data_IF_170028240539
#
_entry.id   IF_170028240539
#
_cell.length_a   1.000
_cell.length_b   1.000
_cell.length_c   1.000
_cell.angle_alpha   90.00
_cell.angle_beta   90.00
_cell.angle_gamma   90.00
#
_symmetry.space_group_name_H-M   'P 1'
#
loop_
_entity.id
_entity.type
_entity.pdbx_description
1 polymer ?
#
# COMPACT_ATOMS: atom_id res chain seq x y z
N UNK A 1 40.20 28.95 -50.44
CA UNK A 1 38.78 27.79 -50.65
C UNK A 1 38.77 26.63 -49.81
N UNK A 2 39.60 25.91 -49.83
CA UNK A 2 40.00 25.02 -49.16
C UNK A 2 39.58 24.77 -47.74
N UNK A 3 40.45 25.72 -47.06
CA UNK A 3 40.46 25.62 -45.96
C UNK A 3 38.74 26.10 -44.93
N UNK A 4 37.77 26.74 -45.83
CA UNK A 4 36.59 26.65 -45.30
C UNK A 4 35.84 25.76 -45.39
N UNK A 5 36.07 24.57 -46.66
CA UNK A 5 35.04 23.68 -46.66
C UNK A 5 35.68 22.91 -45.44
N UNK A 6 36.76 22.66 -45.26
CA UNK A 6 37.25 21.37 -44.36
C UNK A 6 36.77 21.97 -42.74
N UNK A 7 36.79 23.57 -42.71
CA UNK A 7 36.11 23.92 -41.47
C UNK A 7 34.80 22.93 -41.30
N UNK A 8 34.00 23.47 -42.15
CA UNK A 8 32.64 23.05 -42.36
C UNK A 8 32.63 21.65 -42.23
N UNK A 9 33.50 20.91 -42.78
CA UNK A 9 32.89 19.23 -42.67
C UNK A 9 33.31 19.03 -40.77
N UNK A 10 34.46 19.55 -40.08
CA UNK A 10 34.46 19.62 -38.83
C UNK A 10 32.98 19.79 -37.95
N UNK A 11 32.53 21.35 -38.18
CA UNK A 11 31.35 21.45 -37.67
C UNK A 11 30.04 20.15 -37.82
N UNK A 12 30.03 19.80 -38.75
CA UNK A 12 29.29 18.82 -39.11
C UNK A 12 29.32 17.78 -38.47
N UNK A 13 30.54 17.18 -38.35
CA UNK A 13 30.84 15.91 -37.64
C UNK A 13 30.45 16.24 -36.13
N UNK A 14 30.70 17.41 -35.50
CA UNK A 14 30.82 17.81 -34.25
C UNK A 14 29.10 17.95 -34.59
N UNK A 15 28.19 18.70 -35.22
CA UNK A 15 26.77 18.54 -34.87
C UNK A 15 26.08 17.17 -34.68
N UNK A 16 26.73 16.55 -35.65
CA UNK A 16 26.15 15.06 -35.62
C UNK A 16 26.07 14.19 -34.21
N UNK A 17 27.80 14.26 -33.56
CA UNK A 17 27.94 13.95 -32.57
C UNK A 17 27.06 14.70 -31.49
N UNK A 18 26.87 15.50 -31.31
CA UNK A 18 25.91 16.98 -30.53
C UNK A 18 24.48 15.78 -30.55
N UNK A 19 24.11 15.48 -31.71
CA UNK A 19 22.67 15.39 -32.12
C UNK A 19 22.50 13.95 -31.75
N UNK A 20 23.63 13.03 -31.91
CA UNK A 20 23.82 11.81 -31.12
C UNK A 20 23.31 11.40 -29.79
N UNK A 21 24.44 12.08 -29.22
CA UNK A 21 23.97 12.04 -27.55
C UNK A 21 22.87 13.13 -27.22
N UNK A 22 22.11 13.76 -28.17
CA UNK A 22 21.04 14.57 -27.79
C UNK A 22 19.72 13.30 -27.67
N UNK A 23 19.93 12.27 -28.55
CA UNK A 23 18.99 11.13 -29.26
C UNK A 23 19.14 10.60 -28.14
N UNK A 24 20.20 9.75 -27.78
CA UNK A 24 20.50 8.48 -26.58
C UNK A 24 19.94 9.12 -25.51
N UNK A 25 20.23 10.48 -24.69
CA UNK A 25 19.65 10.85 -23.94
C UNK A 25 17.80 10.84 -23.80
N UNK A 26 17.38 11.63 -24.76
CA UNK A 26 16.02 11.81 -25.00
C UNK A 26 15.46 10.11 -25.05
N UNK A 27 15.92 8.85 -25.45
CA UNK A 27 15.75 7.70 -25.13
C UNK A 27 15.88 7.01 -23.70
N UNK A 28 16.95 7.72 -23.33
CA UNK A 28 17.24 7.65 -21.76
C UNK A 28 16.20 8.02 -20.70
N UNK A 29 15.52 9.41 -21.30
CA UNK A 29 15.06 10.36 -20.33
C UNK A 29 13.00 9.57 -21.04
N UNK A 30 12.84 9.16 -21.94
CA UNK A 30 11.75 8.00 -21.65
C UNK A 30 11.75 6.83 -21.65
N UNK A 31 12.91 6.39 -21.33
CA UNK A 31 12.68 4.67 -20.52
C UNK A 31 12.70 5.10 -19.03
N UNK A 32 13.45 5.96 -18.47
CA UNK A 32 13.04 6.60 -17.29
C UNK A 32 11.78 6.85 -16.69
N UNK A 33 10.87 7.66 -17.60
CA UNK A 33 9.51 8.05 -17.75
C UNK A 33 8.38 6.75 -17.15
N UNK A 34 8.93 5.98 -18.41
CA UNK A 34 8.10 4.95 -18.09
C UNK A 34 8.28 3.68 -17.38
N UNK A 35 9.46 3.81 -16.96
CA UNK A 35 9.79 2.85 -15.31
C UNK A 35 9.03 3.50 -14.06
N UNK A 36 9.21 4.94 -13.99
CA UNK A 36 8.92 5.54 -13.14
C UNK A 36 7.19 5.74 -12.85
N UNK A 37 6.58 5.91 -14.01
CA UNK A 37 5.09 5.42 -14.20
C UNK A 37 4.63 4.16 -13.87
N UNK A 38 5.47 3.22 -14.31
CA UNK A 38 4.66 1.80 -13.98
C UNK A 38 5.54 1.25 -12.29
N UNK A 39 6.47 2.11 -12.11
CA UNK A 39 6.76 1.90 -10.47
C UNK A 39 6.16 2.62 -9.91
N UNK A 40 5.53 3.35 -10.36
CA UNK A 40 4.24 4.78 -9.66
C UNK A 40 2.49 3.48 -9.05
N UNK A 41 2.64 3.06 -10.77
CA UNK A 41 0.80 2.43 -10.65
C UNK A 41 1.37 0.97 -9.64
N UNK A 42 2.77 0.11 -9.95
CA UNK A 42 2.91 -0.86 -8.69
C UNK A 42 2.51 -0.47 -7.08
N UNK A 43 3.51 0.85 -7.22
CA UNK A 43 3.27 1.62 -5.54
C UNK A 43 2.04 1.39 -4.84
N UNK A 44 0.99 2.20 -5.90
CA UNK A 44 -0.28 2.36 -5.47
C UNK A 44 -1.06 1.34 -6.01
N UNK A 45 -0.67 -0.09 -6.49
CA UNK A 45 -1.46 -1.34 -6.31
C UNK A 45 -1.00 -1.75 -4.69
N UNK A 46 0.24 -1.97 -4.25
CA UNK A 46 0.92 -2.51 -3.69
C UNK A 46 0.42 -1.90 -2.31
N UNK A 47 0.21 -0.77 -2.46
CA UNK A 47 -0.61 0.40 -1.06
C UNK A 47 -1.89 -0.28 -0.53
N UNK A 48 -3.04 -0.21 -1.99
CA UNK A 48 -3.91 -0.39 -1.66
C UNK A 48 -4.19 -2.29 -1.30
N UNK A 49 -3.42 -2.88 -1.86
CA UNK A 49 -3.56 -4.25 -1.48
C UNK A 49 -2.81 -4.59 0.32
N UNK A 50 -2.15 -3.91 0.58
CA UNK A 50 -1.50 -3.82 2.12
C UNK A 50 -2.44 -3.00 2.67
N UNK A 51 -3.43 -1.99 2.31
CA UNK A 51 -4.42 -1.67 2.84
C UNK A 51 -5.72 -2.43 3.15
N UNK A 52 -6.17 -3.58 2.16
CA UNK A 52 -7.33 -4.19 2.26
C UNK A 52 -6.97 -5.45 2.89
N UNK A 53 -5.48 -5.71 3.22
CA UNK A 53 -5.02 -6.92 4.23
C UNK A 53 -5.03 -6.65 5.54
N UNK A 54 -4.73 -5.36 6.02
CA UNK A 54 -4.78 -4.55 7.24
C UNK A 54 -5.35 -3.82 7.85
N UNK A 55 -6.43 -3.48 6.96
CA UNK A 55 -8.02 -3.34 6.83
C UNK A 55 -9.06 -4.39 7.53
N UNK A 56 -9.16 -5.47 6.79
CA UNK A 56 -9.35 -6.48 6.82
C UNK A 56 -9.17 -6.87 8.11
N UNK A 57 -7.97 -7.54 8.47
CA UNK A 57 -7.57 -8.00 9.76
C UNK A 57 -7.81 -7.29 10.82
N UNK A 58 -7.67 -6.21 11.07
CA UNK A 58 -8.48 -5.06 11.58
C UNK A 58 -10.00 -5.35 11.90
N UNK A 59 -10.61 -5.17 10.97
CA UNK A 59 -12.18 -5.52 11.03
C UNK A 59 -12.66 -6.68 11.71
N UNK A 60 -12.03 -7.45 11.03
CA UNK A 60 -12.03 -9.11 12.08
C UNK A 60 -11.27 -9.11 13.84
N UNK A 61 -10.64 -8.86 13.81
CA UNK A 61 -9.98 -8.75 15.54
C UNK A 61 -10.48 -8.06 15.89
N UNK A 62 -10.91 -6.92 15.34
CA UNK A 62 -12.05 -5.50 16.35
C UNK A 62 -13.31 -6.18 16.71
N UNK A 63 -13.66 -7.05 15.42
CA UNK A 63 -14.96 -8.16 15.75
C UNK A 63 -15.04 -8.81 16.94
N UNK A 64 -14.03 -9.49 16.73
CA UNK A 64 -13.65 -10.74 17.93
C UNK A 64 -13.21 -10.32 19.38
N UNK A 65 -12.70 -9.12 19.58
CA UNK A 65 -13.03 -8.29 20.49
C UNK A 65 -14.03 -7.90 21.37
N UNK A 66 -14.69 -7.04 20.13
CA UNK A 66 -15.46 -7.03 21.13
C UNK A 66 -17.06 -7.29 21.39
N UNK A 67 -17.06 -8.78 20.29
CA UNK A 67 -17.76 -9.70 20.92
C UNK A 67 -17.19 -11.04 21.67
N UNK A 68 -15.89 -10.87 22.99
CA UNK A 68 -14.97 -11.66 23.76
C UNK A 68 -15.58 -10.70 24.40
N UNK A 69 -15.17 -8.92 25.00
CA UNK A 69 -15.91 -8.32 25.63
C UNK A 69 -17.20 -7.87 25.97
N UNK A 70 -18.42 -8.48 25.26
CA UNK A 70 -19.45 -8.69 25.43
C UNK A 70 -20.16 -9.67 25.88
N UNK A 71 -18.94 -10.55 25.49
CA UNK A 71 -19.37 -12.41 25.93
C UNK A 71 -19.20 -12.64 27.51
N UNK A 72 -17.82 -11.47 27.93
CA UNK A 72 -17.50 -11.52 29.23
C UNK A 72 -18.21 -10.92 30.33
N UNK A 73 -18.94 -9.58 29.77
CA UNK A 73 -19.90 -8.76 30.71
C UNK A 73 -20.91 -9.57 30.74
N UNK A 74 -21.57 -10.17 29.51
CA UNK A 74 -22.65 -11.20 29.47
C UNK A 74 -22.65 -12.16 30.66
N UNK A 75 -21.51 -13.22 30.19
CA UNK A 75 -20.99 -14.05 31.29
C UNK A 75 -21.31 -13.72 32.71
N UNK A 76 -20.71 -12.26 33.18
CA UNK A 76 -21.12 -11.85 34.16
C UNK A 76 -22.10 -11.68 34.60
N UNK A 77 -23.18 -10.92 34.51
CA UNK A 77 -24.13 -11.19 34.62
C UNK A 77 -25.03 -12.41 34.55
N UNK A 78 -24.75 -12.87 33.40
CA UNK A 78 -25.50 -14.60 34.00
C UNK A 78 -24.88 -15.54 35.44
N UNK A 79 -24.37 -15.14 35.28
CA UNK A 79 -23.63 -15.38 36.59
C UNK A 79 -24.34 -14.85 37.55
N UNK A 80 -24.63 -13.49 37.87
CA UNK A 80 -24.85 -12.77 38.97
C UNK A 80 -26.57 -13.82 38.91
N UNK A 81 -27.46 -13.51 37.64
CA UNK A 81 -28.64 -14.13 37.89
C UNK A 81 -28.47 -15.52 38.30
N UNK A 82 -28.10 -16.71 37.55
CA UNK A 82 -28.05 -17.60 38.25
C UNK A 82 -27.72 -17.62 39.83
N UNK A 83 -26.67 -17.19 40.37
CA UNK A 83 -26.52 -16.77 41.77
C UNK A 83 -28.15 -16.68 42.28
N UNK A 84 -28.83 -15.53 41.89
CA UNK A 84 -29.45 -15.39 42.54
C UNK A 84 -30.98 -15.96 42.36
N UNK A 85 -30.92 -16.81 41.57
CA UNK A 85 -31.98 -18.04 40.81
C UNK A 85 -31.61 -19.20 42.06
N UNK A 86 -30.41 -19.44 42.31
CA UNK A 86 -30.19 -20.67 43.30
C UNK A 86 -30.64 -20.31 44.47
N UNK A 87 -29.61 -19.17 45.53
CA UNK A 87 -30.46 -18.61 46.75
C UNK A 87 -32.13 -18.75 46.48
N UNK A 88 -32.64 -18.68 45.68
CA UNK A 88 -34.20 -18.46 45.72
C UNK A 88 -34.94 -19.32 45.85
N UNK A 89 -34.41 -20.85 45.43
CA UNK A 89 -34.34 -22.29 45.32
C UNK A 89 -33.97 -22.60 46.77
N UNK A 90 -32.79 -22.52 47.27
CA UNK A 90 -32.49 -22.92 48.50
C UNK A 90 -33.41 -22.69 50.03
N UNK A 91 -33.98 -21.00 49.50
CA UNK A 91 -35.31 -20.34 50.25
C UNK A 91 -36.56 -21.30 50.11
N UNK A 92 -36.89 -21.97 49.07
CA UNK A 92 -37.77 -22.95 48.89
C UNK A 92 -37.69 -24.39 49.32
N UNK A 93 -36.23 -24.96 49.61
CA UNK A 93 -36.30 -26.00 50.42
C UNK A 93 -36.49 -25.92 51.89
N UNK A 94 -36.22 -24.99 52.39
CA UNK A 94 -36.49 -24.24 53.67
C UNK A 94 -37.85 -24.19 54.29
#
# INVERSE_FOLDING_TARGET
QAGAAAAMAVFDSALDKISSGRGDLGAVQNRLQSTVNNLTTTSTNLSDAKSRIEDADFSAESTALAKAQILSQASTAMLAQANQSQQSVLKLLQ
#
